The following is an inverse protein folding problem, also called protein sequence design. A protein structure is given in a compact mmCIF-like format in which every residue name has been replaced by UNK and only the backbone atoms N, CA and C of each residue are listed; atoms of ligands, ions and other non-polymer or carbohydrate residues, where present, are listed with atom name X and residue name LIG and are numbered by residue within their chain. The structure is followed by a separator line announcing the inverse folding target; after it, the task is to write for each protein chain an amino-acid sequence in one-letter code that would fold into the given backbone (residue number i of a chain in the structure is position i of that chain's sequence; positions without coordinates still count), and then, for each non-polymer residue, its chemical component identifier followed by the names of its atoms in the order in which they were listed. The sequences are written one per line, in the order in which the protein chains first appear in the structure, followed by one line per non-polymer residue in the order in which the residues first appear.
data_IF_771481315981
#
_entry.id   IF_771481315981
#
_cell.length_a   1.000
_cell.length_b   1.000
_cell.length_c   1.000
_cell.angle_alpha   90.00
_cell.angle_beta   90.00
_cell.angle_gamma   90.00
#
_symmetry.space_group_name_H-M   'P 1'
#
loop_
_entity.id
_entity.type
_entity.pdbx_description
1 polymer ?
#
# COMPACT_ATOMS: atom_id res chain seq x y z
N UNK A 1 -2.23 -3.46 11.72
CA UNK A 1 -1.18 -2.66 11.34
C UNK A 1 -0.22 -3.03 10.22
N UNK A 2 0.50 -4.33 10.72
CA UNK A 2 1.13 -5.39 9.76
C UNK A 2 0.33 -5.79 8.30
N UNK A 3 -0.48 -6.27 8.27
CA UNK A 3 -1.38 -6.25 7.26
C UNK A 3 -2.50 -5.22 6.99
N UNK A 4 -2.60 -4.15 7.43
CA UNK A 4 -2.62 -2.65 6.22
C UNK A 4 -1.67 -2.48 5.51
N UNK A 5 -0.31 -2.38 5.74
CA UNK A 5 0.57 -1.92 4.97
C UNK A 5 1.11 -3.23 3.90
N UNK A 6 1.14 -4.79 4.30
CA UNK A 6 0.78 -5.33 3.63
C UNK A 6 -0.19 -6.02 2.02
N UNK A 7 -1.19 -5.22 2.43
CA UNK A 7 -2.59 -4.99 1.60
C UNK A 7 -2.30 -4.36 0.64
N UNK A 8 -1.44 -2.68 1.42
CA UNK A 8 -1.70 -1.32 0.03
C UNK A 8 -0.69 -2.38 -0.71
N UNK A 9 1.11 -3.06 -0.04
CA UNK A 9 2.28 -3.05 -1.11
C UNK A 9 1.42 -4.27 -2.27
N UNK A 10 0.76 -5.42 -1.98
CA UNK A 10 0.28 -6.01 -2.77
C UNK A 10 -0.47 -6.07 -3.86
N UNK A 11 -1.13 -4.76 -3.42
CA UNK A 11 -1.87 -4.15 -4.28
C UNK A 11 -1.65 -3.02 -4.99
N UNK A 12 -0.73 -2.56 -4.54
CA UNK A 12 0.21 -2.00 -5.31
C UNK A 12 1.11 -2.54 -6.51
N UNK A 13 1.92 -3.68 -6.28
CA UNK A 13 2.80 -4.68 -6.78
C UNK A 13 2.07 -4.98 -8.09
N UNK A 14 0.43 -5.76 -7.54
CA UNK A 14 -0.42 -6.08 -8.29
C UNK A 14 -0.52 -5.31 -9.95
N UNK A 15 -0.80 -4.60 -9.61
CA UNK A 15 -0.83 -3.14 -10.46
C UNK A 15 0.10 -2.56 -11.27
N UNK A 16 1.47 -2.68 -10.50
CA UNK A 16 2.65 -2.79 -11.41
C UNK A 16 3.00 -3.79 -12.82
N UNK A 17 2.26 -5.14 -11.71
CA UNK A 17 2.61 -6.59 -12.58
C UNK A 17 1.82 -6.20 -13.45
N UNK A 18 0.34 -5.77 -13.78
CA UNK A 18 -0.20 -5.42 -14.51
C UNK A 18 -0.36 -5.36 -15.75
N UNK A 19 0.82 -3.60 -15.53
CA UNK A 19 1.14 -2.67 -16.48
C UNK A 19 2.10 -3.04 -16.83
N UNK A 20 3.09 -4.99 -16.58
CA UNK A 20 4.50 -4.62 -16.99
C UNK A 20 5.84 -3.54 -16.76
N UNK A 21 5.30 -3.44 -15.32
CA UNK A 21 6.39 -2.46 -14.95
C UNK A 21 7.43 -3.43 -13.98
N UNK A 22 8.29 -3.75 -14.28
CA UNK A 22 9.50 -4.49 -13.88
C UNK A 22 9.93 -3.30 -12.01
N UNK A 23 9.81 -3.72 -10.74
CA UNK A 23 10.13 -3.02 -9.14
C UNK A 23 11.13 -3.81 -8.70
N UNK A 24 11.89 -3.15 -7.72
CA UNK A 24 12.85 -3.94 -7.08
C UNK A 24 12.25 -4.86 -6.17
N UNK A 25 12.74 -5.40 -5.71
CA UNK A 25 12.56 -6.30 -4.26
C UNK A 25 12.53 -5.28 -3.35
N UNK A 26 11.53 -4.36 -3.09
CA UNK A 26 11.45 -3.07 -1.54
C UNK A 26 10.15 -3.75 -0.78
N UNK A 27 10.32 -3.40 0.50
CA UNK A 27 8.73 -3.22 1.03
C UNK A 27 8.73 -1.67 1.46
N UNK A 28 9.53 -0.83 1.00
CA UNK A 28 9.50 0.87 1.09
C UNK A 28 7.87 1.25 -0.27
N UNK A 29 7.12 1.83 0.53
CA UNK A 29 5.72 1.98 -0.29
C UNK A 29 6.22 3.07 -0.77
N UNK A 30 6.96 4.26 -0.57
CA UNK A 30 7.24 5.60 -1.26
C UNK A 30 7.57 4.85 -2.82
N UNK A 31 9.11 4.01 -2.79
CA UNK A 31 9.43 3.51 -4.09
C UNK A 31 8.46 3.02 -5.13
N UNK A 32 7.56 1.85 -4.14
CA UNK A 32 6.59 1.28 -5.32
C UNK A 32 5.29 2.44 -5.63
N UNK A 33 5.20 3.26 -4.55
CA UNK A 33 4.21 4.23 -4.58
C UNK A 33 4.27 5.53 -5.98
N UNK A 34 5.87 5.64 -5.90
CA UNK A 34 6.19 6.67 -7.33
C UNK A 34 6.46 5.53 -8.75
N UNK A 35 6.73 4.51 -8.41
CA UNK A 35 6.35 3.31 -9.58
C UNK A 35 4.93 3.77 -10.52
N UNK A 36 3.60 3.09 -9.18
CA UNK A 36 2.37 3.34 -9.77
C UNK A 36 2.17 4.94 -10.16
N UNK A 37 2.37 5.57 -9.80
CA UNK A 37 2.39 7.19 -10.26
C UNK A 37 2.70 7.99 -11.27
N UNK A 38 4.06 6.84 -11.66
CA UNK A 38 4.74 6.57 -12.87
C UNK A 38 3.42 6.44 -14.08
N UNK A 39 2.99 5.37 -14.15
CA UNK A 39 1.95 4.85 -14.43
C UNK A 39 0.48 5.81 -14.90
N UNK A 40 0.07 6.21 -13.95
CA UNK A 40 -0.79 7.19 -13.34
C UNK A 40 -0.39 8.04 -12.18
N UNK A 41 -0.57 9.45 -12.50
CA UNK A 41 0.00 10.75 -11.48
C UNK A 41 -1.23 10.97 -10.67
N UNK A 42 -2.63 10.91 -11.04
CA UNK A 42 -3.46 11.00 -10.34
C UNK A 42 -3.88 9.83 -8.98
N UNK A 43 -2.98 8.84 -9.14
CA UNK A 43 -2.72 8.02 -7.57
C UNK A 43 -1.70 8.90 -6.81
N UNK A 44 -0.99 9.81 -7.13
CA UNK A 44 0.16 10.21 -6.22
C UNK A 44 -0.16 10.57 -5.10
N UNK A 45 -1.43 11.38 -4.82
CA UNK A 45 -1.92 12.29 -3.79
C UNK A 45 -1.95 10.77 -2.93
N UNK A 46 -2.70 9.80 -3.01
CA UNK A 46 -3.13 8.31 -2.20
C UNK A 46 -1.87 7.70 -1.80
N UNK A 47 -0.92 7.71 -2.83
CA UNK A 47 0.33 6.76 -2.49
C UNK A 47 1.19 7.44 -1.62
N UNK A 48 1.17 8.73 -1.60
CA UNK A 48 1.95 9.49 -0.59
C UNK A 48 1.12 9.32 0.93
N UNK A 49 0.32 9.24 1.02
CA UNK A 49 0.03 9.32 2.32
C UNK A 49 -0.46 7.54 2.80
N UNK A 50 0.02 6.76 1.80
CA UNK A 50 -0.52 5.10 2.14
C UNK A 50 1.06 5.22 2.72
N UNK A 51 2.88 6.03 2.33
CA UNK A 51 3.70 5.71 2.22
C UNK A 51 3.96 5.62 3.73
N UNK A 52 3.13 6.39 4.89
CA UNK A 52 3.28 6.35 5.96
C UNK A 52 2.55 4.78 6.57
N UNK A 53 2.73 4.35 5.99
CA UNK A 53 1.90 2.89 6.24
C UNK A 53 3.36 1.75 6.37
N UNK A 54 4.06 2.18 5.41
CA UNK A 54 5.39 1.59 5.35
C UNK A 54 6.59 1.20 6.86
N UNK A 55 6.07 2.25 7.76
CA UNK A 55 6.98 1.86 9.08
C UNK A 55 6.16 0.77 9.49
N UNK A 56 4.90 0.46 9.66
CA UNK A 56 4.11 -1.10 10.08
C UNK A 56 4.82 -1.86 9.50
N UNK A 57 5.65 -1.91 8.58
CA UNK A 57 6.16 -3.64 7.70
C UNK A 57 6.54 -3.94 8.88
N UNK A 58 7.87 -3.20 9.72
CA UNK A 58 8.70 -3.72 10.68
C UNK A 58 8.19 -3.38 12.25
N UNK A 59 7.34 -2.53 12.75
CA UNK A 59 7.19 -1.91 13.93
C UNK A 59 6.86 -2.96 14.74
N UNK A 60 5.78 -3.82 15.04
CA UNK A 60 5.28 -4.84 15.38
C UNK A 60 6.15 -6.03 15.39
N UNK A 61 6.88 -6.67 14.37
CA UNK A 61 7.70 -7.78 13.94
C UNK A 61 8.68 -8.26 15.24
N UNK A 62 9.40 -7.29 15.94
CA UNK A 62 10.61 -7.59 17.44
C UNK A 62 10.14 -6.97 18.55
N UNK A 63 10.45 -8.13 19.62
CA UNK A 63 10.26 -7.63 20.77
C UNK A 63 11.09 -6.10 21.43
N UNK A 64 10.47 -5.57 21.76
CA UNK A 64 10.88 -3.94 22.06
C UNK A 64 9.54 -3.11 22.30
N UNK A 65 8.85 -3.08 23.54
CA UNK A 65 7.75 -2.78 23.35
C UNK A 65 7.22 -1.47 22.83
N UNK A 66 6.92 -1.50 21.42
CA UNK A 66 5.99 -0.61 20.44
C UNK A 66 4.77 -0.15 21.40
N UNK A 67 4.03 0.78 21.34
CA UNK A 67 3.35 0.69 21.93
C UNK A 67 2.35 0.04 20.91
N UNK A 68 1.00 -0.26 21.42
CA UNK A 68 -0.17 -0.97 21.00
C UNK A 68 -0.40 -0.21 20.40
N UNK A 69 -0.99 -0.09 19.42
CA UNK A 69 -1.84 0.79 18.33
C UNK A 69 -3.21 1.21 18.47
N UNK A 70 -3.56 1.89 19.08
CA UNK A 70 -4.78 2.42 19.03
C UNK A 70 -5.91 2.21 18.17
N UNK A 71 -7.38 1.78 18.79
CA UNK A 71 -8.23 1.47 17.88
C UNK A 71 -8.58 2.12 16.67
N UNK A 72 -7.91 3.65 16.63
CA UNK A 72 -8.54 5.01 15.81
C UNK A 72 -7.27 4.42 15.18
N UNK A 73 -5.98 4.84 15.61
CA UNK A 73 -5.04 4.24 14.81
C UNK A 73 -5.20 3.05 13.28
N UNK A 74 -5.55 1.51 14.00
CA UNK A 74 -6.26 0.39 13.51
C UNK A 74 -6.74 0.55 12.32
N UNK A 75 -8.11 1.78 12.46
CA UNK A 75 -9.27 1.66 11.76
C UNK A 75 -8.73 2.77 10.80
N UNK A 76 -7.46 3.74 10.89
CA UNK A 76 -7.38 4.87 9.78
C UNK A 76 -6.61 3.69 9.19
N UNK A 77 -5.34 2.83 9.85
CA UNK A 77 -4.58 2.51 9.10
C UNK A 77 -5.27 1.15 7.97
N UNK A 78 -6.76 0.73 8.30
CA UNK A 78 -7.24 0.06 7.65
C UNK A 78 -7.53 0.47 6.46
N UNK A 79 -8.58 1.76 6.59
CA UNK A 79 -9.41 2.65 5.67
C UNK A 79 -8.28 3.43 4.81
N UNK A 80 -6.97 3.52 5.03
CA UNK A 80 -6.50 3.97 3.97
C UNK A 80 -5.58 2.89 3.20
N UNK A 81 -5.34 1.14 3.51
CA UNK A 81 -5.24 0.54 2.85
C UNK A 81 -6.64 -0.03 1.65
N UNK A 82 -7.89 0.20 2.69
CA UNK A 82 -8.87 -0.22 1.71
C UNK A 82 -8.87 0.92 0.78
N UNK A 83 -8.75 2.26 0.58
CA UNK A 83 -8.75 3.26 -0.27
C UNK A 83 -7.79 3.34 -1.16
N UNK A 84 -6.86 2.82 -1.10
CA UNK A 84 -5.54 1.85 -1.76
C UNK A 84 -6.00 1.33 -2.97
N UNK A 85 -6.25 0.12 -2.26
CA UNK A 85 -6.87 -1.32 -3.12
C UNK A 85 -7.60 -1.13 -3.98
N UNK A 86 -8.57 -0.39 -3.68
CA UNK A 86 -10.15 0.20 -4.62
C UNK A 86 -9.82 1.00 -5.76
N UNK A 87 -9.05 2.17 -4.95
CA UNK A 87 -8.53 2.97 -6.34
C UNK A 87 -7.83 2.34 -7.24
N UNK A 88 -6.61 1.06 -7.19
CA UNK A 88 -5.94 0.45 -8.10
C UNK A 88 -6.97 -0.62 -8.74
N UNK A 89 -7.64 -1.23 -7.94
CA UNK A 89 -8.55 -1.90 -8.88
C UNK A 89 -9.83 -1.11 -9.46
N UNK A 90 -10.38 0.07 -9.12
CA UNK A 90 -11.00 0.95 -10.33
C UNK A 90 -9.91 1.30 -11.84
N UNK A 91 -8.66 0.95 -11.93
CA UNK A 91 -7.72 0.75 -13.03
C UNK A 91 -7.80 -0.09 -13.49
N UNK A 92 -7.99 -1.58 -13.37
CA UNK A 92 -8.00 -2.53 -13.82
C UNK A 92 -8.85 -2.53 -14.95
N UNK A 93 -9.06 -3.24 -15.84
CA UNK A 93 -10.29 -4.06 -16.35
C UNK A 93 -11.58 -4.49 -15.22
N UNK A 94 -12.60 -4.41 -16.01
CA UNK A 94 -13.99 -4.87 -15.01
C UNK A 94 -13.74 -6.42 -14.78
N UNK A 95 -13.21 -7.16 -15.73
CA UNK A 95 -13.45 -9.15 -15.89
C UNK A 95 -12.56 -9.41 -15.19
N UNK A 96 -11.05 -8.78 -14.77
CA UNK A 96 -10.13 -9.21 -14.06
C UNK A 96 -10.58 -8.83 -12.47
N UNK A 97 -11.36 -8.07 -12.30
CA UNK A 97 -11.24 -7.73 -11.17
C UNK A 97 -12.10 -8.99 -10.28
N UNK A 98 -11.25 -9.11 -8.54
CA UNK A 98 -11.58 -10.30 -7.81
C UNK A 98 -13.15 -10.10 -7.05
#
# INVERSE_FOLDING_TARGET
MFYTQQAAEKAMKGFLTWHGRVYRKTHNLVEIGEACAAIDPTLEPLLRRAAELTEYAWRFRYPGNPEEPSEEEARGALALAREVFDSLLQRLPPDIRP
#
